data_IF_210124645386
#
_entry.id   IF_210124645386
#
_cell.length_a   1.000
_cell.length_b   1.000
_cell.length_c   1.000
_cell.angle_alpha   90.00
_cell.angle_beta   90.00
_cell.angle_gamma   90.00
#
_symmetry.space_group_name_H-M   'P 1'
#
loop_
_entity.id
_entity.type
_entity.pdbx_description
1 polymer ?
#
# COMPACT_ATOMS: atom_id res chain seq x y z
N UNK A 1 -29.64 -48.67 22.81
CA UNK A 1 -29.32 -47.83 21.09
C UNK A 1 -29.09 -46.51 21.90
N UNK A 2 -27.97 -46.51 21.92
CA UNK A 2 -27.78 -45.00 22.03
C UNK A 2 -27.02 -44.32 21.15
N UNK A 3 -27.22 -43.63 20.30
CA UNK A 3 -26.52 -43.05 19.42
C UNK A 3 -25.84 -41.43 19.38
N UNK A 4 -24.54 -41.58 20.06
CA UNK A 4 -23.41 -41.00 20.18
C UNK A 4 -23.44 -40.19 19.23
N UNK A 5 -23.59 -38.95 18.74
CA UNK A 5 -23.09 -38.06 17.79
C UNK A 5 -21.85 -37.48 18.29
N UNK A 6 -21.08 -37.64 17.48
CA UNK A 6 -19.78 -37.57 17.73
C UNK A 6 -19.71 -35.62 16.75
N UNK A 7 -19.93 -34.68 17.01
CA UNK A 7 -19.84 -33.64 16.71
C UNK A 7 -18.59 -32.91 16.29
N UNK A 8 -17.79 -33.63 15.40
CA UNK A 8 -16.36 -32.81 15.41
C UNK A 8 -16.46 -31.34 14.83
N UNK A 9 -16.14 -30.77 15.86
CA UNK A 9 -15.26 -29.64 15.81
C UNK A 9 -14.15 -29.49 14.93
N UNK A 10 -14.14 -29.46 13.87
CA UNK A 10 -12.97 -29.64 12.76
C UNK A 10 -11.94 -27.88 13.46
N UNK A 11 -10.73 -28.49 14.35
CA UNK A 11 -10.17 -27.28 14.36
C UNK A 11 -8.99 -27.40 13.80
N UNK A 12 -9.85 -26.38 12.31
CA UNK A 12 -8.74 -26.18 11.38
C UNK A 12 -7.41 -25.51 11.98
N UNK A 13 -6.72 -26.51 11.92
CA UNK A 13 -5.09 -26.35 12.80
C UNK A 13 -4.20 -25.55 11.69
N UNK A 14 -3.42 -24.34 11.64
CA UNK A 14 -2.37 -23.65 11.04
C UNK A 14 -1.43 -24.07 9.62
N UNK A 15 -1.56 -25.28 9.79
CA UNK A 15 -1.16 -25.48 7.81
C UNK A 15 -1.61 -25.03 6.88
N UNK A 16 -3.23 -24.50 7.21
CA UNK A 16 -3.83 -23.90 5.81
C UNK A 16 -3.64 -22.59 5.75
N UNK A 17 -3.12 -21.84 7.24
CA UNK A 17 -2.78 -20.21 6.69
C UNK A 17 -1.49 -20.35 6.53
N UNK A 18 -0.47 -20.80 6.51
CA UNK A 18 0.87 -21.22 6.03
C UNK A 18 1.19 -21.27 4.55
N UNK A 19 -0.30 -21.72 3.77
CA UNK A 19 -0.15 -21.69 2.29
C UNK A 19 -0.72 -20.59 2.08
N UNK A 20 -1.16 -19.72 1.99
CA UNK A 20 -2.01 -18.58 1.28
C UNK A 20 -0.66 -17.78 1.42
N UNK A 21 0.28 -17.02 1.76
CA UNK A 21 1.15 -16.37 1.68
C UNK A 21 2.37 -17.20 1.09
N UNK A 22 2.59 -18.11 0.58
CA UNK A 22 2.99 -18.55 -0.44
C UNK A 22 2.57 -18.93 -1.52
N UNK A 23 1.54 -18.95 -2.09
CA UNK A 23 0.43 -18.93 -2.91
C UNK A 23 0.84 -17.75 -3.52
N UNK A 24 0.24 -16.61 -2.55
CA UNK A 24 -0.05 -14.55 -3.00
C UNK A 24 1.91 -14.56 -3.45
N UNK A 25 2.73 -14.75 -3.26
CA UNK A 25 4.01 -14.26 -3.71
C UNK A 25 4.54 -15.31 -4.78
N UNK A 26 3.89 -16.35 -4.95
CA UNK A 26 4.02 -16.51 -6.27
C UNK A 26 3.30 -16.16 -7.51
N UNK A 27 1.73 -15.88 -7.05
CA UNK A 27 1.06 -15.08 -7.95
C UNK A 27 1.79 -13.97 -8.36
N UNK A 28 2.23 -13.27 -7.38
CA UNK A 28 3.08 -11.60 -7.34
C UNK A 28 4.23 -12.10 -8.17
N UNK A 29 4.75 -13.08 -8.24
CA UNK A 29 6.14 -12.84 -9.43
C UNK A 29 6.00 -13.61 -10.39
N UNK A 30 4.54 -14.12 -10.80
CA UNK A 30 4.08 -14.15 -12.28
C UNK A 30 3.77 -12.92 -12.44
N UNK A 31 2.89 -12.13 -11.77
CA UNK A 31 2.58 -10.78 -12.26
C UNK A 31 3.62 -9.78 -12.42
N UNK A 32 4.89 -9.53 -11.96
CA UNK A 32 5.98 -9.13 -11.98
C UNK A 32 6.83 -9.67 -13.33
N UNK A 33 6.73 -11.05 -13.92
CA UNK A 33 7.47 -11.68 -15.08
C UNK A 33 6.55 -11.66 -15.86
N UNK A 34 5.35 -11.31 -16.00
CA UNK A 34 4.36 -10.84 -17.53
C UNK A 34 4.41 -10.06 -18.07
N UNK A 35 4.63 -10.81 -19.53
CA UNK A 35 4.38 -9.92 -20.67
C UNK A 35 3.99 -8.36 -20.78
N UNK A 36 4.83 -7.54 -21.20
CA UNK A 36 3.80 -5.92 -20.65
C UNK A 36 3.84 -5.23 -22.52
N UNK A 37 2.98 -4.34 -22.24
CA UNK A 37 3.37 -3.39 -23.19
C UNK A 37 4.70 -2.42 -22.72
N UNK A 38 5.90 -2.75 -24.16
CA UNK A 38 6.23 -1.86 -23.69
C UNK A 38 6.93 -0.49 -23.66
N UNK A 39 5.58 -0.27 -23.66
CA UNK A 39 5.37 1.73 -23.59
C UNK A 39 6.24 2.35 -22.43
N UNK A 40 7.58 3.08 -22.80
CA UNK A 40 8.15 3.44 -22.33
C UNK A 40 8.03 5.24 -22.40
N UNK A 41 7.13 5.21 -21.05
CA UNK A 41 6.69 6.61 -20.58
C UNK A 41 7.78 7.78 -20.78
N UNK A 42 8.16 8.57 -21.03
CA UNK A 42 8.51 10.31 -21.15
C UNK A 42 7.68 11.31 -19.48
N UNK A 43 9.05 11.07 -18.59
CA UNK A 43 8.41 11.71 -17.54
C UNK A 43 9.54 12.83 -17.43
N UNK A 44 8.79 14.13 -17.40
CA UNK A 44 10.12 14.99 -17.06
C UNK A 44 10.01 15.71 -15.63
N UNK A 45 11.23 15.67 -14.82
CA UNK A 45 11.20 16.14 -13.46
C UNK A 45 10.72 18.18 -13.04
N UNK A 46 11.12 18.09 -11.56
CA UNK A 46 10.99 19.61 -11.28
C UNK A 46 11.90 20.58 -12.36
N UNK A 47 12.79 19.76 -12.72
CA UNK A 47 13.33 21.13 -13.32
C UNK A 47 13.95 20.86 -15.05
N UNK A 48 12.67 19.93 -15.45
CA UNK A 48 12.58 19.73 -16.87
C UNK A 48 13.79 18.99 -17.59
N UNK A 49 14.41 17.91 -16.30
CA UNK A 49 14.83 16.99 -17.30
C UNK A 49 14.17 15.65 -17.49
N UNK A 50 14.31 15.16 -18.93
CA UNK A 50 13.41 14.32 -18.96
C UNK A 50 14.06 12.84 -17.87
N UNK A 51 12.97 11.80 -18.13
CA UNK A 51 13.34 10.20 -17.55
C UNK A 51 12.42 9.60 -18.13
N UNK A 52 12.88 8.08 -18.42
CA UNK A 52 12.19 7.13 -19.13
C UNK A 52 11.51 5.87 -18.10
N UNK A 53 10.36 5.75 -17.67
CA UNK A 53 10.00 4.89 -17.11
C UNK A 53 9.01 3.91 -17.95
N UNK A 54 9.09 2.50 -17.84
CA UNK A 54 8.51 1.57 -18.45
C UNK A 54 6.70 1.64 -17.37
N UNK A 55 5.77 1.26 -18.67
CA UNK A 55 4.32 0.86 -18.43
C UNK A 55 4.60 -0.12 -18.36
N UNK A 56 3.63 -0.68 -17.21
CA UNK A 56 3.72 -1.95 -16.29
C UNK A 56 2.38 -2.64 -16.20
N UNK A 57 1.08 -2.30 -17.41
CA UNK A 57 -0.44 -3.20 -16.91
C UNK A 57 0.53 -4.40 -18.08
N UNK A 58 -0.04 -5.68 -17.60
CA UNK A 58 0.13 -7.10 -18.03
C UNK A 58 -1.04 -7.03 -18.94
N UNK A 59 -0.10 -7.24 -19.94
CA UNK A 59 -0.85 -7.75 -21.65
C UNK A 59 -2.22 -8.88 -21.20
N UNK A 60 -1.76 -9.77 -20.00
CA UNK A 60 -2.83 -10.54 -19.81
C UNK A 60 -3.55 -10.11 -18.40
N UNK A 61 -4.77 -10.39 -17.76
CA UNK A 61 -5.17 -10.92 -16.50
C UNK A 61 -4.13 -11.60 -15.60
N UNK A 62 -4.22 -11.15 -14.44
CA UNK A 62 -3.56 -11.91 -13.23
C UNK A 62 -4.22 -11.94 -12.26
N UNK A 63 -4.47 -12.72 -11.17
CA UNK A 63 -4.86 -12.92 -10.02
C UNK A 63 -3.98 -13.11 -9.05
N UNK A 64 -4.26 -12.20 -8.24
CA UNK A 64 -3.95 -12.18 -6.36
C UNK A 64 -4.12 -12.42 -5.61
N UNK A 65 -4.57 -13.59 -4.54
CA UNK A 65 -5.14 -13.85 -3.32
C UNK A 65 -6.73 -14.00 -4.07
N UNK A 66 -6.95 -14.43 -5.07
CA UNK A 66 -8.15 -14.66 -5.45
C UNK A 66 -8.94 -13.97 -6.28
N UNK A 67 -8.29 -12.43 -6.45
CA UNK A 67 -9.06 -11.27 -6.46
C UNK A 67 -8.24 -10.79 -8.43
N UNK A 68 -9.14 -10.52 -9.16
CA UNK A 68 -8.15 -10.13 -10.02
C UNK A 68 -7.66 -8.55 -10.56
N UNK A 69 -6.53 -8.59 -10.59
CA UNK A 69 -5.68 -7.61 -10.73
C UNK A 69 -6.04 -6.20 -11.39
N UNK A 70 -6.35 -5.24 -10.43
CA UNK A 70 -7.19 -4.02 -11.17
C UNK A 70 -7.06 -3.62 -12.40
N UNK A 71 -7.99 -3.07 -13.32
CA UNK A 71 -7.63 -2.60 -14.37
C UNK A 71 -7.23 -0.77 -14.27
N UNK A 72 -7.25 -0.70 -13.01
CA UNK A 72 -6.34 0.88 -12.98
C UNK A 72 -5.24 0.78 -12.63
N UNK A 73 -4.49 2.16 -13.83
CA UNK A 73 -2.68 1.82 -13.55
C UNK A 73 -2.62 3.20 -12.61
N UNK A 74 -3.72 3.10 -11.41
CA UNK A 74 -3.46 4.13 -10.48
C UNK A 74 -1.83 4.48 -9.65
N UNK A 75 -1.62 3.16 -9.56
CA UNK A 75 0.06 3.15 -8.30
C UNK A 75 1.31 3.95 -9.79
N UNK A 76 1.14 3.21 -11.06
CA UNK A 76 1.89 3.50 -11.96
C UNK A 76 2.12 5.08 -12.25
N UNK A 77 0.67 5.81 -12.35
CA UNK A 77 0.68 7.11 -13.12
C UNK A 77 0.45 8.01 -11.78
N UNK A 78 0.61 7.37 -10.59
CA UNK A 78 1.07 8.08 -9.99
C UNK A 78 2.63 8.61 -9.43
N UNK A 79 3.41 7.31 -9.26
CA UNK A 79 4.79 7.34 -9.34
C UNK A 79 5.03 8.10 -10.73
N UNK A 80 4.23 7.95 -12.05
CA UNK A 80 4.77 9.05 -13.23
C UNK A 80 4.82 10.12 -13.30
N UNK A 81 3.44 10.20 -12.39
CA UNK A 81 3.63 12.17 -12.02
C UNK A 81 4.30 13.10 -11.59
N UNK A 82 4.99 11.83 -10.54
CA UNK A 82 5.99 12.95 -9.15
C UNK A 82 7.24 12.28 -9.56
N UNK A 83 8.05 12.76 -10.63
CA UNK A 83 9.21 12.21 -10.89
C UNK A 83 10.26 12.98 -9.70
N UNK A 84 9.91 14.12 -8.78
CA UNK A 84 10.24 14.76 -8.05
C UNK A 84 10.49 13.29 -6.67
N UNK A 85 9.47 12.32 -6.73
CA UNK A 85 9.58 11.46 -5.82
C UNK A 85 10.95 10.30 -5.83
N UNK A 86 11.93 10.86 -5.20
CA UNK A 86 13.44 10.07 -5.36
C UNK A 86 13.75 10.12 -3.62
N UNK A 87 14.42 8.60 -3.71
CA UNK A 87 15.11 8.32 -2.24
C UNK A 87 13.76 8.49 -1.23
N UNK A 88 12.69 7.97 -1.40
CA UNK A 88 11.30 7.76 -0.08
C UNK A 88 11.05 6.87 0.33
N UNK A 89 10.55 6.92 1.36
CA UNK A 89 9.93 5.79 2.37
C UNK A 89 8.39 5.53 1.50
N UNK A 90 8.25 3.90 1.54
CA UNK A 90 7.16 3.79 0.56
C UNK A 90 6.43 2.56 1.85
N UNK A 91 5.15 3.14 1.89
CA UNK A 91 4.76 2.42 3.33
C UNK A 91 3.03 1.80 1.91
N UNK A 92 3.01 0.52 2.06
CA UNK A 92 2.19 -0.07 1.63
C UNK A 92 1.11 -0.68 2.80
N UNK A 93 -0.67 -0.26 2.45
CA UNK A 93 -1.30 -1.14 3.09
C UNK A 93 -1.40 -2.83 2.20
N UNK A 94 -1.22 -3.74 2.95
CA UNK A 94 -1.28 -4.96 2.32
C UNK A 94 -2.36 -6.08 3.09
N UNK A 95 -3.42 -5.65 3.01
CA UNK A 95 -4.89 -5.88 3.61
C UNK A 95 -5.51 -6.24 2.69
N UNK A 96 -6.17 -7.57 2.41
CA UNK A 96 -6.90 -8.66 1.11
C UNK A 96 -7.54 -7.62 0.38
N UNK A 97 -8.34 -6.47 0.48
CA UNK A 97 -8.80 -5.32 -0.45
C UNK A 97 -7.92 -4.79 -1.21
N UNK A 98 -6.46 -4.54 -0.81
CA UNK A 98 -5.32 -4.45 -1.53
C UNK A 98 -4.71 -4.91 -2.49
N UNK A 99 -5.18 -6.88 -2.64
CA UNK A 99 -4.45 -7.46 -3.76
C UNK A 99 -4.92 -7.39 -4.96
N UNK A 100 -5.81 -6.36 -5.55
CA UNK A 100 -5.64 -6.21 -6.71
C UNK A 100 -5.29 -5.02 -7.52
N UNK A 101 -4.13 -4.29 -6.38
CA UNK A 101 -3.49 -3.14 -6.31
C UNK A 101 -1.75 -3.19 -6.24
N UNK A 102 -1.29 -4.34 -5.16
CA UNK A 102 -0.17 -4.73 -4.62
C UNK A 102 0.48 -5.01 -5.83
N UNK A 103 0.02 -5.84 -6.77
CA UNK A 103 1.03 -6.44 -7.75
C UNK A 103 1.30 -5.04 -8.89
N UNK A 104 0.53 -3.71 -8.78
CA UNK A 104 1.62 -2.59 -9.53
C UNK A 104 2.52 -2.25 -8.79
N UNK A 105 2.64 -2.54 -7.13
CA UNK A 105 3.69 -1.45 -6.49
C UNK A 105 4.85 -2.39 -6.59
N UNK A 106 4.90 -3.56 -6.36
CA UNK A 106 5.75 -4.90 -6.61
C UNK A 106 6.40 -4.32 -7.91
N UNK A 107 5.62 -4.59 -9.00
CA UNK A 107 6.13 -4.35 -10.15
C UNK A 107 6.54 -3.32 -10.70
N UNK A 108 6.19 -1.54 -10.09
CA UNK A 108 6.93 -0.57 -10.48
C UNK A 108 8.23 -0.26 -9.96
N UNK A 109 8.46 -0.99 -8.51
CA UNK A 109 9.20 -1.28 -7.73
C UNK A 109 10.56 -1.68 -8.39
N UNK A 110 10.27 -3.00 -8.76
CA UNK A 110 10.89 -4.22 -9.61
C UNK A 110 11.71 -3.59 -10.86
N UNK A 111 10.52 -2.96 -11.81
CA UNK A 111 11.25 -2.56 -13.38
C UNK A 111 12.04 -0.85 -13.30
N UNK A 112 12.13 -0.79 -12.10
CA UNK A 112 12.74 1.01 -11.46
C UNK A 112 13.65 0.57 -10.53
N UNK A 113 14.11 -0.69 -10.19
CA UNK A 113 14.78 -0.61 -8.74
C UNK A 113 16.07 -0.25 -8.98
N UNK A 114 17.08 -0.21 -10.36
CA UNK A 114 18.37 0.46 -10.75
C UNK A 114 18.14 1.66 -10.58
N UNK A 115 16.93 2.51 -10.23
CA UNK A 115 16.93 3.85 -9.77
C UNK A 115 17.01 4.34 -8.70
N UNK A 116 17.29 3.44 -7.66
CA UNK A 116 17.07 3.67 -6.24
C UNK A 116 16.22 4.67 -5.92
N UNK A 117 14.87 5.11 -6.10
CA UNK A 117 13.67 5.88 -6.23
C UNK A 117 13.37 5.63 -4.48
N UNK A 118 13.46 4.57 -3.77
CA UNK A 118 12.76 3.71 -3.07
C UNK A 118 14.45 3.80 -1.86
N UNK A 119 14.38 4.40 -0.74
CA UNK A 119 14.91 4.49 0.54
C UNK A 119 14.89 3.08 1.25
N UNK A 120 13.08 3.06 1.97
CA UNK A 120 13.12 1.61 2.39
C UNK A 120 11.31 1.29 2.05
N UNK A 121 10.94 0.17 2.42
CA UNK A 121 9.64 -0.41 2.27
C UNK A 121 9.14 -0.49 3.99
N UNK A 122 7.87 -0.21 4.22
CA UNK A 122 6.94 -0.75 5.05
C UNK A 122 5.69 -1.23 4.26
N UNK A 123 5.20 -2.02 4.86
CA UNK A 123 4.24 -3.29 5.00
C UNK A 123 3.01 -2.94 6.14
N UNK A 124 2.02 -3.01 6.10
CA UNK A 124 0.97 -3.20 6.80
C UNK A 124 -0.47 -4.09 6.80
N UNK A 125 -0.70 -5.13 7.35
CA UNK A 125 -1.83 -5.61 7.50
C UNK A 125 -2.84 -5.78 8.76
N UNK A 126 -2.91 -4.09 9.39
CA UNK A 126 -3.57 -4.04 10.19
C UNK A 126 -4.08 -4.81 11.51
N UNK A 127 -2.48 -5.45 11.99
CA UNK A 127 -2.77 -6.21 12.96
C UNK A 127 -2.51 -7.54 13.28
N UNK A 128 -2.28 -7.68 11.86
CA UNK A 128 -2.54 -9.46 12.22
C UNK A 128 -3.46 -10.70 12.95
N UNK A 129 -4.48 -9.96 12.63
CA UNK A 129 -5.72 -10.68 12.56
C UNK A 129 -6.13 -10.74 13.89
N UNK A 130 -5.73 -9.52 14.80
CA UNK A 130 -5.82 -9.70 16.13
C UNK A 130 -7.59 -10.02 16.42
N UNK A 131 -8.19 -8.89 15.88
CA UNK A 131 -9.88 -9.29 15.85
C UNK A 131 -10.54 -10.54 16.06
N UNK A 132 -9.21 -11.62 14.73
CA UNK A 132 -10.57 -13.08 14.80
C UNK A 132 -9.21 -14.03 15.60
N UNK A 133 -8.66 -13.29 16.28
CA UNK A 133 -8.08 -14.39 17.47
C UNK A 133 -8.68 -14.00 18.58
N UNK A 134 -9.31 -14.51 19.48
CA UNK A 134 -10.02 -13.97 20.56
C UNK A 134 -8.90 -14.22 21.89
N UNK A 135 -7.23 -14.78 21.38
CA UNK A 135 -6.78 -14.67 22.66
C UNK A 135 -5.57 -12.94 22.34
N UNK A 136 -6.11 -12.20 21.05
CA UNK A 136 -4.81 -12.00 20.32
C UNK A 136 -5.18 -9.91 21.27
N UNK A 137 -6.33 -9.95 21.74
CA UNK A 137 -6.86 -8.42 22.64
C UNK A 137 -7.32 -7.83 21.36
N UNK A 138 -7.12 -6.63 22.07
CA UNK A 138 -7.76 -5.44 20.99
C UNK A 138 -6.92 -4.53 19.70
N UNK A 139 -7.16 -4.06 18.76
CA UNK A 139 -6.91 -3.77 18.10
C UNK A 139 -6.43 -1.91 18.81
N UNK A 140 -5.07 -2.54 19.74
CA UNK A 140 -5.13 -0.55 20.45
C UNK A 140 -4.74 0.55 19.85
N UNK A 141 -4.57 1.11 19.18
CA UNK A 141 -3.92 2.54 18.60
C UNK A 141 -2.76 3.23 18.84
N UNK A 142 -1.75 2.60 18.07
CA UNK A 142 -0.63 2.97 18.81
C UNK A 142 0.42 1.59 19.49
N UNK A 143 -0.25 0.14 19.62
CA UNK A 143 0.39 -0.62 19.33
C UNK A 143 -1.00 -2.08 18.44
N UNK A 144 -0.96 -1.85 17.72
CA UNK A 144 -2.12 -2.06 16.46
C UNK A 144 -1.16 -3.71 16.16
N UNK A 145 -0.02 -2.95 15.71
CA UNK A 145 1.24 -4.34 14.99
C UNK A 145 0.92 -4.74 13.40
N UNK A 146 1.08 -5.85 13.03
CA UNK A 146 1.41 -6.22 11.82
C UNK A 146 1.79 -5.07 10.91
N UNK A 147 3.09 -4.47 11.24
CA UNK A 147 3.50 -3.96 10.53
C UNK A 147 5.42 -4.82 10.15
N UNK A 148 5.85 -4.71 8.96
CA UNK A 148 6.72 -5.35 8.55
C UNK A 148 7.61 -4.68 7.72
N UNK A 149 9.16 -5.13 7.67
CA UNK A 149 10.32 -4.53 6.67
C UNK A 149 11.15 -5.53 6.38
N UNK A 150 10.31 -5.15 4.80
CA UNK A 150 10.97 -6.05 4.11
C UNK A 150 12.41 -5.37 3.71
N UNK A 151 13.60 -6.55 2.87
CA UNK A 151 14.37 -6.11 2.33
C UNK A 151 14.15 -5.88 0.47
N UNK A 152 13.34 -4.60 0.41
CA UNK A 152 13.15 -4.54 -0.91
C UNK A 152 13.84 -4.28 -2.00
N UNK A 153 15.13 -4.42 -1.81
CA UNK A 153 16.32 -4.43 -2.95
C UNK A 153 16.37 -6.32 -3.50
N UNK A 154 16.27 -7.14 -2.43
CA UNK A 154 15.73 -8.69 -2.93
C UNK A 154 14.19 -9.04 -3.52
N UNK A 155 14.33 -9.52 -4.29
CA UNK A 155 12.75 -9.63 -5.03
C UNK A 155 12.48 -11.50 -4.07
N UNK A 156 13.35 -11.77 -3.56
CA UNK A 156 13.05 -13.17 -3.12
C UNK A 156 12.77 -13.14 -1.61
N UNK A 157 13.57 -11.95 -0.13
CA UNK A 157 13.31 -11.95 0.95
C UNK A 157 12.28 -11.29 0.94
N UNK A 158 12.08 -9.77 -0.10
CA UNK A 158 10.69 -9.24 -0.28
C UNK A 158 9.43 -10.23 -0.47
N UNK A 159 9.09 -10.70 -1.04
CA UNK A 159 8.45 -12.13 -1.33
C UNK A 159 8.03 -12.93 0.00
N UNK A 160 9.09 -13.12 0.55
CA UNK A 160 9.19 -14.28 1.86
C UNK A 160 8.48 -13.32 2.79
N UNK A 161 8.96 -11.85 3.49
CA UNK A 161 8.13 -10.69 3.72
C UNK A 161 7.12 -10.54 3.80
N UNK A 162 6.10 -10.48 3.01
CA UNK A 162 4.78 -10.17 1.88
C UNK A 162 4.02 -11.95 2.54
N UNK A 163 4.79 -13.07 1.64
CA UNK A 163 4.27 -14.20 2.50
C UNK A 163 3.92 -14.03 3.86
N UNK A 164 4.73 -13.60 4.86
CA UNK A 164 4.41 -13.86 6.09
C UNK A 164 3.49 -12.85 6.67
N UNK A 165 3.35 -11.48 6.17
CA UNK A 165 2.42 -11.24 6.15
C UNK A 165 0.71 -11.15 6.38
N UNK A 166 0.83 -11.81 5.13
CA UNK A 166 -0.10 -12.33 4.63
C UNK A 166 -0.82 -13.56 5.34
N UNK A 167 -0.26 -14.02 5.66
CA UNK A 167 -0.14 -15.29 6.57
C UNK A 167 -0.42 -15.27 8.06
N UNK A 168 -0.17 -13.79 8.08
CA UNK A 168 -0.48 -13.92 9.69
C UNK A 168 -1.79 -12.67 9.63
N UNK A 169 -2.61 -12.25 8.83
CA UNK A 169 -3.63 -11.48 8.53
C UNK A 169 -3.77 -10.80 7.46
N UNK A 170 -4.94 -10.22 7.35
CA UNK A 170 -5.42 -9.45 5.93
C UNK A 170 -6.84 -8.48 6.18
N UNK A 171 -6.01 -7.63 7.44
CA UNK A 171 -7.02 -6.56 8.02
C UNK A 171 -8.32 -7.40 8.82
N UNK A 172 -8.87 -7.58 8.12
CA UNK A 172 -10.77 -8.09 8.64
C UNK A 172 -11.14 -7.40 9.40
N UNK A 173 -11.03 -6.18 9.66
CA UNK A 173 -12.31 -5.14 9.48
C UNK A 173 -11.20 -3.94 9.42
N UNK A 174 -12.10 -2.48 8.66
CA UNK A 174 -12.00 -1.82 8.42
C UNK A 174 -12.41 -0.82 9.97
N UNK A 175 -11.77 0.19 10.60
CA UNK A 175 -10.29 1.05 9.63
C UNK A 175 -9.09 0.66 10.44
N UNK A 176 -8.05 1.03 9.59
CA UNK A 176 -7.13 0.27 9.08
C UNK A 176 -5.81 0.90 9.76
N UNK A 177 -4.67 0.44 10.04
CA UNK A 177 -3.54 1.22 11.05
C UNK A 177 -2.43 1.84 10.48
N UNK A 178 -2.44 2.65 9.36
CA UNK A 178 -1.96 3.66 8.40
C UNK A 178 -0.50 4.27 9.16
N UNK A 179 -0.76 4.93 10.03
CA UNK A 179 -0.22 6.15 10.89
C UNK A 179 0.63 5.12 11.65
N UNK A 180 0.60 3.43 11.99
CA UNK A 180 1.56 3.02 13.11
C UNK A 180 2.86 2.37 12.09
N UNK A 181 2.18 2.55 10.59
CA UNK A 181 3.11 2.26 9.51
C UNK A 181 4.15 2.98 9.04
N UNK A 182 3.10 4.29 9.21
CA UNK A 182 3.93 5.59 8.85
C UNK A 182 4.82 6.06 9.53
N UNK A 183 4.53 5.97 11.10
CA UNK A 183 5.75 5.74 12.42
C UNK A 183 6.71 5.06 12.30
N UNK A 184 6.57 3.84 11.93
CA UNK A 184 7.73 2.83 12.00
C UNK A 184 8.73 3.02 10.86
N UNK A 185 7.73 3.74 9.49
CA UNK A 185 8.97 4.41 8.38
C UNK A 185 9.77 4.81 8.81
N UNK A 186 9.03 5.93 9.83
CA UNK A 186 9.71 7.53 10.55
C UNK A 186 11.17 7.28 11.12
N UNK A 187 11.25 6.27 12.16
CA UNK A 187 12.23 5.69 12.82
C UNK A 187 13.05 5.21 12.23
N UNK A 188 13.28 4.54 10.58
CA UNK A 188 14.07 4.25 10.14
C UNK A 188 14.76 4.78 9.27
N UNK A 189 14.37 6.07 9.64
CA UNK A 189 14.54 6.81 7.59
C UNK A 189 15.27 8.70 8.68
N UNK A 190 15.96 8.37 9.68
CA UNK A 190 16.51 9.60 10.51
C UNK A 190 16.21 10.75 9.83
N UNK A 191 14.67 11.18 9.82
CA UNK A 191 13.91 12.61 9.29
C UNK A 191 14.36 13.28 7.97
N UNK A 192 15.15 12.07 7.13
CA UNK A 192 15.24 12.88 5.89
C UNK A 192 14.24 12.79 4.92
N UNK A 193 13.53 11.75 4.38
CA UNK A 193 12.97 11.58 3.47
C UNK A 193 11.44 11.29 3.42
N UNK A 194 10.73 11.81 2.20
CA UNK A 194 9.23 12.34 2.21
C UNK A 194 8.43 10.53 2.45
N UNK A 195 7.44 10.31 2.41
CA UNK A 195 6.51 9.33 2.53
C UNK A 195 5.72 9.01 1.46
N UNK A 196 5.42 8.34 0.86
CA UNK A 196 4.56 7.88 -0.16
C UNK A 196 3.74 6.55 0.33
N UNK A 197 2.16 6.95 1.14
CA UNK A 197 1.34 5.61 1.35
C UNK A 197 0.69 5.68 0.07
N UNK A 198 0.36 4.31 0.60
CA UNK A 198 -0.55 3.52 -1.22
C UNK A 198 -1.44 2.56 -0.13
N UNK A 199 -2.84 3.20 0.02
CA UNK A 199 -3.61 1.88 0.33
C UNK A 199 -5.10 2.22 -0.42
N UNK A 200 -6.02 1.48 0.45
CA UNK A 200 -7.68 1.60 -0.37
C UNK A 200 -8.13 3.14 -0.26
N UNK A 201 -9.66 2.46 0.19
CA UNK A 201 -10.56 3.66 0.52
C UNK A 201 -10.71 3.55 1.99
N UNK A 202 -10.22 2.14 2.67
CA UNK A 202 -10.48 2.35 4.76
C UNK A 202 -10.23 2.98 5.23
N UNK A 203 -11.04 3.67 6.05
CA UNK A 203 -10.86 4.39 6.81
C UNK A 203 -9.82 4.28 7.86
N UNK A 204 -8.67 5.13 8.39
CA UNK A 204 -7.73 5.13 9.04
C UNK A 204 -7.88 5.07 10.86
N UNK A 205 -7.77 4.07 11.45
CA UNK A 205 -8.02 3.86 12.80
C UNK A 205 -7.07 4.62 13.97
N UNK A 206 -5.80 4.99 13.47
CA UNK A 206 -5.25 5.67 14.14
C UNK A 206 -4.61 7.00 13.82
N UNK A 207 -6.12 7.67 12.77
CA UNK A 207 -5.29 9.15 12.49
C UNK A 207 -5.16 10.31 13.55
N UNK A 208 -5.64 9.74 14.69
CA UNK A 208 -5.18 10.47 15.74
C UNK A 208 -3.98 10.58 16.06
N UNK A 209 -2.88 9.78 15.85
CA UNK A 209 -1.72 10.17 16.02
C UNK A 209 -0.50 10.57 14.29
N UNK A 210 -1.63 11.09 13.70
CA UNK A 210 -0.86 11.80 12.44
C UNK A 210 0.11 13.22 12.77
N UNK A 211 -0.50 13.62 13.82
CA UNK A 211 -0.01 14.77 14.60
C UNK A 211 2.01 14.41 14.99
N UNK A 212 2.86 13.18 15.10
CA UNK A 212 3.64 12.29 15.33
C UNK A 212 4.32 12.67 13.97
N UNK A 213 3.63 12.74 13.06
CA UNK A 213 4.63 12.75 11.92
C UNK A 213 5.20 14.17 11.30
N UNK A 214 6.65 14.03 11.19
CA UNK A 214 7.21 15.63 11.15
C UNK A 214 7.57 15.55 9.26
N UNK A 215 7.14 14.64 8.26
CA UNK A 215 7.16 14.79 7.28
C UNK A 215 6.10 14.94 6.14
N UNK A 216 5.92 15.77 5.23
CA UNK A 216 5.07 15.11 3.89
C UNK A 216 4.60 13.23 3.72
N UNK A 217 3.31 13.26 3.84
CA UNK A 217 2.81 11.96 3.64
C UNK A 217 2.24 12.34 2.05
N UNK A 218 2.74 11.83 0.93
CA UNK A 218 1.93 11.55 -0.28
C UNK A 218 1.19 10.45 -0.15
N UNK A 219 0.12 10.54 -1.17
CA UNK A 219 -1.04 9.45 -0.56
C UNK A 219 -1.54 9.01 -2.02
N UNK A 220 -1.33 7.35 -2.49
CA UNK A 220 -1.63 6.91 -3.51
C UNK A 220 -2.51 6.70 -3.15
N UNK A 221 -4.42 6.91 -3.21
CA UNK A 221 -5.40 6.05 -2.95
C UNK A 221 -5.72 5.21 -4.37
N UNK A 222 -5.81 4.46 -4.19
CA UNK A 222 -6.68 2.91 -5.58
C UNK A 222 -7.95 3.19 -5.75
N UNK A 223 -8.80 3.24 -4.87
CA UNK A 223 -10.23 3.61 -4.90
C UNK A 223 -10.70 5.31 -5.38
N UNK A 224 -11.45 5.81 -4.23
CA UNK A 224 -11.58 7.07 -3.75
C UNK A 224 -11.21 7.71 -2.81
N UNK A 225 -10.69 9.24 -2.53
CA UNK A 225 -10.70 9.68 -1.52
C UNK A 225 -11.93 9.72 -0.36
N UNK A 226 -11.08 9.23 1.03
CA UNK A 226 -11.99 9.74 2.40
C UNK A 226 -11.41 10.49 3.20
N UNK A 227 -12.32 11.21 3.87
CA UNK A 227 -12.15 11.91 4.57
C UNK A 227 -10.96 12.14 5.92
N UNK A 228 -10.34 10.83 6.11
CA UNK A 228 -9.36 10.51 6.80
C UNK A 228 -8.00 10.62 5.81
N UNK A 229 -7.97 10.59 4.97
CA UNK A 229 -7.12 10.50 3.98
C UNK A 229 -6.61 12.04 3.77
N UNK A 230 -7.82 12.90 3.52
CA UNK A 230 -7.76 14.48 3.21
C UNK A 230 -7.03 15.11 4.45
N UNK A 231 -7.76 14.86 5.37
CA UNK A 231 -7.08 15.23 6.84
C UNK A 231 -5.70 14.84 6.95
N UNK A 232 -5.04 13.37 6.68
CA UNK A 232 -3.48 13.44 6.92
C UNK A 232 -2.86 14.18 6.10
N UNK A 233 -3.28 14.36 4.51
CA UNK A 233 -2.60 14.99 3.99
C UNK A 233 -2.39 16.53 4.39
N UNK A 234 -3.29 17.08 4.66
CA UNK A 234 -3.51 18.55 5.24
C UNK A 234 -2.87 18.74 6.48
N UNK A 235 -3.03 17.61 7.27
CA UNK A 235 -1.66 17.94 8.77
C UNK A 235 -0.37 17.54 8.64
N UNK A 236 -0.08 16.64 7.12
CA UNK A 236 1.63 16.15 6.78
C UNK A 236 2.08 17.56 5.82
N UNK A 237 1.04 17.94 5.36
CA UNK A 237 1.14 19.02 4.08
C UNK A 237 2.08 18.53 3.01
N UNK A 238 1.08 16.89 2.40
CA UNK A 238 1.63 16.11 1.64
C UNK A 238 0.50 16.43 0.40
N UNK A 239 0.40 15.02 -0.18
CA UNK A 239 -0.96 15.18 -1.83
C UNK A 239 -1.26 14.04 -1.40
N UNK A 240 -2.51 13.81 -2.44
CA UNK A 240 -3.49 12.75 -2.86
C UNK A 240 -3.34 12.47 -4.41
N UNK A 241 -2.88 11.88 -4.63
CA UNK A 241 -3.41 11.04 -6.28
C UNK A 241 -4.20 9.54 -5.97
N UNK A 242 -5.41 9.78 -6.91
CA UNK A 242 -5.84 8.39 -6.90
C UNK A 242 -6.38 8.68 -8.30
N UNK A 243 -7.57 7.70 -8.81
CA UNK A 243 -7.96 7.31 -10.43
C UNK A 243 -8.89 8.59 -11.02
N UNK A 244 -9.50 9.30 -10.04
CA UNK A 244 -10.13 10.39 -10.29
C UNK A 244 -9.20 11.86 -10.58
N UNK A 245 -7.88 11.81 -9.77
CA UNK A 245 -6.78 13.19 -9.92
C UNK A 245 -5.90 13.28 -8.95
N UNK A 246 -5.44 14.49 -8.70
CA UNK A 246 -4.53 15.17 -7.87
C UNK A 246 -4.44 16.15 -7.36
N UNK A 247 -3.96 16.27 -5.74
CA UNK A 247 -4.60 17.60 -5.10
C UNK A 247 -2.98 17.86 -3.80
N UNK A 248 -2.91 18.99 -4.14
CA UNK A 248 -1.39 18.98 -3.44
C UNK A 248 -1.47 20.23 -2.30
N UNK A 249 -1.54 19.80 -0.58
CA UNK A 249 -1.66 20.27 0.41
C UNK A 249 -0.96 20.48 0.84
N UNK A 250 0.57 20.58 -0.18
CA UNK A 250 1.95 21.44 0.30
C UNK A 250 1.87 22.98 0.49
N UNK A 251 0.95 23.65 -0.35
CA UNK A 251 0.87 25.24 0.23
C UNK A 251 -0.41 25.59 1.00
N UNK A 252 -0.31 26.99 1.30
CA UNK A 252 -1.29 27.66 1.98
C UNK A 252 -2.33 28.62 0.79
N UNK A 253 -2.09 27.74 -0.48
CA UNK A 253 -3.28 28.13 -1.08
C UNK A 253 -2.81 26.76 -2.41
N UNK A 254 -4.54 25.85 -2.14
CA UNK A 254 -4.47 24.42 -2.82
C UNK A 254 -4.44 24.67 -4.26
N UNK A 255 -3.23 24.47 -4.82
CA UNK A 255 -3.63 24.51 -6.37
C UNK A 255 -3.56 22.66 -6.60
N UNK A 256 -4.79 23.30 -7.56
CA UNK A 256 -6.03 22.05 -8.14
C UNK A 256 -5.29 21.41 -9.62
N UNK A 257 -4.49 20.20 -10.22
CA UNK A 257 -4.57 19.53 -11.33
C UNK A 257 -5.87 18.52 -11.30
N UNK A 258 -6.71 19.07 -12.11
CA UNK A 258 -7.42 17.76 -12.66
C UNK A 258 -7.15 16.89 -13.21
N UNK A 259 -7.10 15.79 -13.05
CA UNK A 259 -6.68 14.45 -13.87
C UNK A 259 -8.01 13.81 -15.25
N UNK A 260 -9.40 14.20 -13.91
CA UNK A 260 -10.81 13.90 -15.12
C UNK A 260 -12.05 14.09 -13.96
N UNK A 261 -13.09 15.05 -14.38
CA UNK A 261 -13.77 15.81 -13.36
C UNK A 261 -14.58 15.23 -12.25
N UNK A 262 -14.39 15.99 -10.87
CA UNK A 262 -15.65 15.50 -9.95
C UNK A 262 -15.50 16.32 -8.99
N UNK A 263 -15.84 17.66 -8.39
CA UNK A 263 -15.59 18.55 -7.55
C UNK A 263 -15.45 17.96 -6.08
N UNK A 264 -14.31 18.18 -5.50
CA UNK A 264 -14.31 18.57 -3.80
C UNK A 264 -13.77 19.74 -2.99
N UNK A 265 -14.43 20.09 -2.39
CA UNK A 265 -15.10 21.33 -1.79
C UNK A 265 -13.81 21.90 -1.07
N UNK A 266 -12.79 22.61 -1.03
CA UNK A 266 -11.45 22.56 -0.10
C UNK A 266 -12.33 24.21 1.24
N UNK A 267 -12.65 23.81 2.39
CA UNK A 267 -12.95 24.57 3.09
C UNK A 267 -11.17 25.28 3.88
N UNK A 268 -11.85 26.87 3.68
CA UNK A 268 -10.31 27.67 4.46
C UNK A 268 -11.09 27.62 5.98
#
# INVERSE_FOLDING_TARGET
MKNLVIVAVLVLSSAFAKAQGEQIAKELRGYINADVSEEMIEVKDKSGKTHYVKSAKAKTEHHIGGTSTSNSTVVFDAFNAHPEWQDMSVIVDWTGSMYSYVGQVVRWHHVNKDKQLIHNMVLFNDGDDRNRNANSGAKIIGATGGIYHPDHSDIDAFLKTVATAVDNGNGGDGPENDIEAVLASQELCNGQKDFVLIADSSGIRDISLASQIKRPVHIIICDYVTDDYIKLAQMTKGSITWPGGYTDYSGTNCNKRHVHSHDVVCAG
#
